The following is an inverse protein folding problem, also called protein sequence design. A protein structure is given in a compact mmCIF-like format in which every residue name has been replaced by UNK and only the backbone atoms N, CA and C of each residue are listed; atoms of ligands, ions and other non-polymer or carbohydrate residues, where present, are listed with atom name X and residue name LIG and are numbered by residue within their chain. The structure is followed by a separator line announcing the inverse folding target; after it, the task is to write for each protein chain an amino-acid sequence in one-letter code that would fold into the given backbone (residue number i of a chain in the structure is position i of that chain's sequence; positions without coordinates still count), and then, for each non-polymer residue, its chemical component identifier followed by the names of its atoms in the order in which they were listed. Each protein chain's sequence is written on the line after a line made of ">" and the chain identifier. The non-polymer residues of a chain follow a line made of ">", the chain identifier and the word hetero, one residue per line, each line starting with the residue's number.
data_IF_107624479584
#
_entry.id   IF_107624479584
#
_cell.length_a   1.000
_cell.length_b   1.000
_cell.length_c   1.000
_cell.angle_alpha   90.00
_cell.angle_beta   90.00
_cell.angle_gamma   90.00
#
_symmetry.space_group_name_H-M   'P 1'
#
loop_
_entity.id
_entity.type
_entity.pdbx_description
1 polymer ?
#
# COMPACT_ATOMS: atom_id res chain seq x y z
N UNK A 1 7.38 5.45 -8.28
CA UNK A 1 7.74 7.17 -7.48
C UNK A 1 6.20 7.16 -6.82
N UNK A 2 6.09 7.86 -5.75
CA UNK A 2 5.04 8.53 -5.11
C UNK A 2 4.34 9.53 -6.47
N UNK A 3 2.77 9.39 -6.25
CA UNK A 3 1.98 10.20 -7.42
C UNK A 3 0.91 10.23 -6.71
N UNK A 4 0.25 11.57 -7.43
CA UNK A 4 -1.03 12.06 -6.81
C UNK A 4 -2.13 10.99 -7.33
N UNK A 5 -3.10 10.81 -7.09
CA UNK A 5 -4.38 10.02 -7.13
C UNK A 5 -4.66 10.14 -8.76
N UNK A 6 -4.76 11.89 -8.76
CA UNK A 6 -5.11 11.90 -10.35
C UNK A 6 -4.22 11.33 -11.31
N UNK A 7 -2.98 11.28 -11.03
CA UNK A 7 -1.85 10.63 -11.84
C UNK A 7 -2.42 9.24 -12.80
N UNK A 8 -3.26 8.66 -11.60
CA UNK A 8 -4.49 6.99 -12.04
C UNK A 8 -5.49 7.04 -12.73
N UNK A 9 -6.17 8.57 -12.76
CA UNK A 9 -7.74 8.83 -13.16
C UNK A 9 -8.07 7.49 -13.85
N UNK A 10 -7.55 7.11 -14.59
CA UNK A 10 -8.09 5.76 -15.38
C UNK A 10 -7.75 4.35 -15.36
N UNK A 11 -6.98 4.43 -14.30
CA UNK A 11 -6.22 2.64 -13.89
C UNK A 11 -6.92 2.61 -12.58
N UNK A 12 -7.14 1.26 -12.81
CA UNK A 12 -7.33 0.48 -11.39
C UNK A 12 -6.67 0.40 -10.43
N UNK A 13 -6.30 0.80 -9.35
CA UNK A 13 -5.68 0.51 -8.25
C UNK A 13 -5.66 -0.19 -7.17
N UNK A 14 -4.73 -1.19 -7.22
CA UNK A 14 -4.34 -2.15 -6.30
C UNK A 14 -4.17 -1.81 -4.59
N UNK A 15 -4.64 -1.92 -3.93
CA UNK A 15 -4.10 -1.58 -2.04
C UNK A 15 -3.32 -2.95 -1.88
N UNK A 16 -1.99 -2.85 -1.93
CA UNK A 16 -1.10 -3.92 -1.57
C UNK A 16 -0.17 -3.42 -0.12
N UNK A 17 -0.55 -2.55 0.30
CA UNK A 17 -0.22 -2.56 1.92
C UNK A 17 -0.65 -1.53 2.90
N UNK A 18 -1.16 -2.09 3.89
CA UNK A 18 -1.31 -1.28 5.00
C UNK A 18 0.00 -0.23 6.33
N UNK A 19 0.53 -0.01 6.11
CA UNK A 19 1.69 0.39 7.46
C UNK A 19 0.86 1.21 8.55
N UNK A 20 1.28 0.57 9.41
CA UNK A 20 1.15 0.81 10.80
C UNK A 20 1.70 2.17 11.76
N UNK A 21 2.92 2.53 11.43
CA UNK A 21 3.70 3.24 11.47
C UNK A 21 4.45 4.10 10.33
N UNK A 22 4.85 5.18 11.07
CA UNK A 22 5.22 6.25 9.68
C UNK A 22 6.76 5.73 9.16
N UNK A 23 7.55 5.18 10.24
CA UNK A 23 9.14 4.55 9.49
C UNK A 23 8.65 3.13 8.91
N UNK A 24 7.29 2.79 8.83
CA UNK A 24 7.42 1.91 8.16
C UNK A 24 6.54 2.08 6.96
N UNK A 25 5.78 3.00 6.91
CA UNK A 25 5.74 3.49 5.12
C UNK A 25 6.88 4.29 4.76
N UNK A 26 7.63 5.19 5.63
CA UNK A 26 8.53 5.68 4.95
C UNK A 26 9.51 4.60 4.18
N UNK A 27 9.86 3.51 4.94
CA UNK A 27 10.51 1.91 3.86
C UNK A 27 10.14 1.54 3.06
N UNK A 28 8.64 1.31 2.92
CA UNK A 28 7.77 1.05 2.11
C UNK A 28 7.88 1.72 0.93
N UNK A 29 7.96 2.86 0.87
CA UNK A 29 8.28 4.34 -0.14
C UNK A 29 9.48 4.01 -0.28
N UNK A 30 10.51 3.95 0.06
CA UNK A 30 12.04 3.55 -0.24
C UNK A 30 11.90 2.38 -1.23
N UNK A 31 11.07 1.41 -0.73
CA UNK A 31 10.95 -0.29 -1.65
C UNK A 31 10.59 -0.01 -3.18
N UNK A 32 9.34 0.20 -2.58
CA UNK A 32 8.34 0.78 -4.34
C UNK A 32 9.55 1.87 -5.10
N UNK A 33 9.80 2.63 -4.69
CA UNK A 33 10.64 3.62 -5.41
C UNK A 33 12.05 3.66 -6.05
N UNK A 34 12.59 2.72 -5.45
CA UNK A 34 13.96 1.84 -5.90
C UNK A 34 14.13 0.89 -6.61
N UNK A 35 12.46 0.49 -6.80
CA UNK A 35 12.47 -0.81 -8.01
C UNK A 35 11.32 0.26 -8.85
N UNK A 36 11.27 1.57 -9.24
CA UNK A 36 10.52 2.28 -9.72
C UNK A 36 9.36 1.77 -10.47
N UNK A 37 8.15 1.52 -8.51
CA UNK A 37 7.13 1.25 -8.97
C UNK A 37 6.32 2.35 -8.63
N UNK A 38 5.44 3.05 -9.64
CA UNK A 38 4.58 4.11 -8.97
C UNK A 38 3.53 3.54 -8.13
N UNK A 39 3.58 4.80 -7.07
CA UNK A 39 2.02 4.18 -5.61
C UNK A 39 1.71 5.57 -5.70
N UNK A 40 0.35 5.39 -4.77
CA UNK A 40 -0.43 6.59 -4.10
C UNK A 40 -0.12 5.92 -2.66
N UNK A 41 0.01 7.17 -1.76
CA UNK A 41 -0.36 6.77 -0.39
C UNK A 41 -1.54 7.62 0.17
N UNK A 42 -2.71 7.08 0.54
CA UNK A 42 -3.76 7.69 1.51
C UNK A 42 -3.06 7.40 2.80
N UNK A 43 -3.96 8.76 3.81
CA UNK A 43 -3.44 8.32 5.03
C UNK A 43 -5.28 8.06 5.46
N UNK A 44 -6.00 7.04 6.00
CA UNK A 44 -6.98 6.56 6.42
C UNK A 44 -7.18 6.15 7.75
N UNK A 45 -8.32 5.98 8.18
CA UNK A 45 -8.69 5.76 9.58
C UNK A 45 -8.77 4.17 9.82
N UNK A 46 -8.22 3.35 10.38
CA UNK A 46 -8.80 2.13 10.53
C UNK A 46 -8.91 1.39 11.58
N UNK A 47 -10.41 0.76 11.75
CA UNK A 47 -10.91 0.60 12.69
C UNK A 47 -10.98 -1.15 13.50
N UNK A 48 -9.94 -1.17 14.23
CA UNK A 48 -9.82 -2.65 14.71
C UNK A 48 -9.83 -3.25 16.27
N UNK A 49 -10.33 -4.21 16.11
CA UNK A 49 -10.57 -5.12 18.01
C UNK A 49 -11.87 -4.45 18.43
N UNK A 50 -12.57 -5.56 18.84
CA UNK A 50 -13.42 -5.64 19.81
C UNK A 50 -13.80 -5.01 21.45
N UNK A 51 -12.08 -5.31 21.62
CA UNK A 51 -11.85 -4.59 23.19
C UNK A 51 -11.22 -3.28 23.42
N UNK A 52 -10.59 -2.68 22.06
CA UNK A 52 -10.15 -1.58 22.86
C UNK A 52 -9.83 -0.43 21.33
N UNK A 53 -11.14 0.59 21.66
CA UNK A 53 -11.28 1.38 20.49
C UNK A 53 -10.49 2.46 20.06
N UNK A 54 -8.72 1.87 19.60
CA UNK A 54 -8.61 2.77 19.62
C UNK A 54 -7.72 3.34 17.84
N UNK A 55 -8.95 4.65 17.38
CA UNK A 55 -8.66 4.85 15.71
C UNK A 55 -7.24 4.78 15.54
N UNK A 56 -6.54 4.13 14.55
CA UNK A 56 -4.75 3.89 14.63
C UNK A 56 -5.17 4.87 12.82
N UNK A 57 -4.85 5.26 12.72
CA UNK A 57 -4.31 6.50 11.48
C UNK A 57 -3.20 5.33 10.76
N UNK A 58 -3.50 4.80 9.68
CA UNK A 58 -2.28 4.13 8.62
C UNK A 58 -2.10 4.52 7.42
N UNK A 59 -1.26 4.33 6.81
CA UNK A 59 -0.59 4.62 5.38
C UNK A 59 -1.01 3.42 4.83
N UNK A 60 -1.76 3.81 3.61
CA UNK A 60 -2.60 2.68 2.83
C UNK A 60 -1.70 2.85 1.27
N UNK A 61 -0.79 1.96 1.01
CA UNK A 61 -0.36 2.03 -0.45
C UNK A 61 -1.01 1.15 -1.71
N UNK A 62 -1.47 2.06 -2.49
CA UNK A 62 -2.00 1.91 -3.77
C UNK A 62 -1.09 1.56 -5.32
N UNK A 63 -1.13 0.72 -5.88
CA UNK A 63 0.05 0.73 -7.13
C UNK A 63 -1.09 0.61 -8.30
N UNK A 64 -0.79 0.98 -9.49
CA UNK A 64 -1.44 0.30 -10.73
C UNK A 64 -1.91 -1.26 -10.71
N UNK A 65 -3.24 -2.05 -10.80
CA UNK A 65 -3.46 -3.35 -11.24
C UNK A 65 -2.28 -4.20 -11.82
N UNK A 66 -1.74 -3.30 -13.48
CA UNK A 66 -0.54 -3.92 -13.75
C UNK A 66 0.95 -4.21 -12.86
N UNK A 67 0.83 -3.36 -11.73
CA UNK A 67 2.16 -3.53 -11.48
C UNK A 67 2.26 -3.84 -9.35
N UNK A 68 0.78 -4.69 -9.68
CA UNK A 68 0.34 -5.32 -8.10
C UNK A 68 0.99 -6.44 -7.95
N UNK A 69 1.53 -7.39 -8.79
CA UNK A 69 2.32 -8.68 -8.46
C UNK A 69 3.61 -8.46 -8.30
N UNK A 70 4.12 -7.36 -9.16
CA UNK A 70 5.59 -7.12 -8.98
C UNK A 70 6.03 -6.10 -7.68
N UNK A 71 5.32 -5.24 -6.99
CA UNK A 71 4.93 -4.71 -5.79
C UNK A 71 4.84 -5.62 -4.79
N UNK A 72 3.80 -6.67 -4.98
CA UNK A 72 4.14 -7.45 -3.79
C UNK A 72 4.92 -8.29 -3.90
N UNK A 73 5.47 -8.33 -4.71
CA UNK A 73 7.07 -9.51 -4.84
C UNK A 73 8.28 -8.88 -3.76
N UNK A 74 7.98 -7.89 -4.34
CA UNK A 74 9.28 -6.90 -4.18
C UNK A 74 9.02 -6.35 -1.89
N UNK A 75 7.98 -6.16 -1.91
CA UNK A 75 7.60 -6.27 -0.76
C UNK A 75 7.87 -7.53 0.33
N UNK A 76 7.39 -8.78 -0.27
CA UNK A 76 7.69 -10.07 -0.24
C UNK A 76 9.02 -10.16 0.46
N UNK A 77 9.71 -10.33 -0.57
CA UNK A 77 11.53 -10.56 -0.94
C UNK A 77 12.12 -9.55 0.33
N UNK A 78 11.38 -8.44 0.85
CA UNK A 78 12.16 -7.14 2.09
C UNK A 78 11.89 -7.83 2.86
N UNK A 79 10.51 -8.43 3.52
CA UNK A 79 10.29 -9.24 4.70
C UNK A 79 8.84 -9.06 5.02
N UNK A 80 8.09 -8.32 3.99
CA UNK A 80 6.63 -7.87 4.21
C UNK A 80 5.25 -8.31 3.93
N UNK A 81 4.31 -8.04 4.76
CA UNK A 81 3.04 -8.99 3.77
C UNK A 81 2.56 -8.36 3.21
N UNK A 82 2.51 -8.20 2.01
CA UNK A 82 1.71 -7.82 1.53
C UNK A 82 0.30 -8.23 1.25
N UNK A 83 -0.66 -7.21 1.28
CA UNK A 83 -2.31 -8.55 0.84
C UNK A 83 -2.23 -8.56 -0.16
N UNK A 84 -2.99 -9.69 -0.17
CA UNK A 84 -3.56 -10.12 -1.97
C UNK A 84 -4.00 -9.10 -2.69
N UNK A 85 -4.59 -9.95 -3.75
CA UNK A 85 -5.33 -9.37 -5.03
C UNK A 85 -7.04 -10.16 -4.43
N UNK A 86 -7.72 -9.32 -3.81
CA UNK A 86 -9.07 -9.54 -3.44
C UNK A 86 -9.55 -9.88 -4.96
N UNK A 87 -9.69 -11.38 -5.17
CA UNK A 87 -10.39 -12.13 -6.50
C UNK A 87 -11.68 -11.76 -6.21
N UNK A 88 -12.06 -10.46 -6.81
CA UNK A 88 -13.24 -10.03 -6.78
C UNK A 88 -14.48 -10.99 -8.39
N UNK A 89 -14.44 -12.14 -7.50
CA UNK A 89 -15.38 -12.61 -8.54
C UNK A 89 -16.31 -12.17 -9.21
#
# INVERSE_FOLDING_TARGET
>A
MRRSPEYFADEDLDLIYIAKRLSEAQRVEGLLTAEAIDYVVAADEYIGGVIFRRTRVGAFFYVRATDGDRARAVLQRHGYRPLALDEQE
#
